data_IF_654070463643
#
_entry.id   IF_654070463643
#
_cell.length_a   1.000
_cell.length_b   1.000
_cell.length_c   1.000
_cell.angle_alpha   90.00
_cell.angle_beta   90.00
_cell.angle_gamma   90.00
#
_symmetry.space_group_name_H-M   'P 1'
#
loop_
_entity.id
_entity.type
_entity.pdbx_description
1 polymer ?
#
# COMPACT_ATOMS: atom_id res chain seq x y z
N UNK A 1 -19.98 -9.73 -6.92
CA UNK A 1 -18.92 -9.49 -6.01
C UNK A 1 -18.48 -8.29 -5.25
N UNK A 2 -18.34 -8.67 -4.01
CA UNK A 2 -18.00 -7.21 -3.41
C UNK A 2 -16.75 -6.89 -3.87
N UNK A 3 -16.46 -5.49 -3.97
CA UNK A 3 -15.12 -4.80 -4.32
C UNK A 3 -14.35 -5.02 -3.57
N UNK A 4 -14.26 -5.51 -2.34
CA UNK A 4 -13.34 -6.01 -1.06
C UNK A 4 -13.13 -7.65 -1.49
N UNK A 5 -13.56 -8.14 -2.27
CA UNK A 5 -13.00 -9.54 -2.39
C UNK A 5 -11.99 -9.78 -3.50
N UNK A 6 -12.35 -8.66 -4.57
CA UNK A 6 -11.10 -9.02 -5.30
C UNK A 6 -9.56 -8.35 -4.67
N UNK A 7 -10.33 -7.54 -3.97
CA UNK A 7 -8.56 -7.11 -2.99
C UNK A 7 -7.84 -7.83 -1.71
N UNK A 8 -9.17 -8.67 -1.42
CA UNK A 8 -8.53 -9.86 -0.60
C UNK A 8 -7.87 -11.19 -1.13
N UNK A 9 -8.35 -11.56 -2.53
CA UNK A 9 -7.75 -12.32 -3.41
C UNK A 9 -6.12 -11.86 -3.46
N UNK A 10 -5.75 -11.33 -3.00
CA UNK A 10 -4.20 -10.31 -3.47
C UNK A 10 -3.38 -11.09 -2.04
N UNK A 11 -4.49 -11.56 -1.06
CA UNK A 11 -3.68 -12.23 0.09
C UNK A 11 -2.57 -13.01 -0.11
N UNK A 12 -2.36 -14.17 -0.87
CA UNK A 12 -1.72 -15.15 -1.35
C UNK A 12 -0.46 -14.55 -1.49
N UNK A 13 -0.71 -13.17 -2.80
CA UNK A 13 0.50 -12.63 -2.99
C UNK A 13 1.63 -12.13 -1.93
N UNK A 14 0.89 -11.35 -1.21
CA UNK A 14 2.17 -10.86 0.12
C UNK A 14 2.24 -11.86 0.39
N UNK A 15 1.66 -13.03 0.87
CA UNK A 15 2.12 -13.89 1.57
C UNK A 15 3.13 -14.56 1.47
N UNK A 16 3.59 -14.18 0.20
CA UNK A 16 5.01 -15.19 -0.15
C UNK A 16 6.14 -14.04 -0.33
N UNK A 17 7.25 -14.60 0.27
CA UNK A 17 8.52 -14.08 -0.28
C UNK A 17 9.04 -14.23 -1.89
N UNK A 18 8.84 -12.58 -2.33
CA UNK A 18 8.93 -12.23 -3.83
C UNK A 18 10.46 -10.98 -3.36
N UNK A 19 11.51 -12.13 -3.89
CA UNK A 19 12.41 -11.36 -3.69
C UNK A 19 13.01 -10.32 -5.30
N UNK A 20 12.16 -10.35 -6.15
CA UNK A 20 11.62 -9.47 -7.24
C UNK A 20 10.82 -8.75 -7.63
N UNK A 21 10.57 -8.13 -6.19
CA UNK A 21 9.15 -7.28 -5.84
C UNK A 21 9.43 -6.01 -6.54
N UNK A 22 10.90 -5.33 -5.78
CA UNK A 22 11.13 -4.02 -6.29
C UNK A 22 12.72 -4.15 -6.69
N UNK A 23 12.64 -3.20 -8.18
CA UNK A 23 14.01 -3.61 -8.44
C UNK A 23 14.57 -1.45 -9.05
N UNK A 24 15.68 -1.04 -8.05
CA UNK A 24 16.10 0.30 -7.82
C UNK A 24 16.89 0.25 -9.66
N UNK A 25 16.10 1.34 -10.22
CA UNK A 25 17.09 1.62 -11.81
C UNK A 25 18.73 2.17 -11.44
N UNK A 26 19.30 1.82 -12.23
CA UNK A 26 20.77 3.15 -11.58
C UNK A 26 20.60 4.30 -12.03
N UNK A 27 21.04 5.21 -11.94
CA UNK A 27 21.35 6.58 -12.15
C UNK A 27 22.03 6.73 -13.05
N UNK A 28 21.30 7.31 -14.30
CA UNK A 28 21.92 7.45 -15.66
C UNK A 28 22.46 9.28 -16.00
N UNK A 29 23.85 9.36 -16.10
CA UNK A 29 24.26 10.39 -17.02
C UNK A 29 23.38 10.50 -18.63
N UNK A 30 22.58 11.31 -18.61
CA UNK A 30 22.10 11.77 -20.21
C UNK A 30 23.03 12.40 -21.42
N UNK A 31 22.98 12.13 -22.46
CA UNK A 31 23.73 12.97 -23.60
C UNK A 31 23.86 14.11 -23.76
N UNK A 32 22.86 14.69 -23.04
CA UNK A 32 22.25 16.18 -23.25
C UNK A 32 23.04 16.99 -21.30
N UNK A 33 23.22 16.10 -20.59
CA UNK A 33 24.06 16.45 -19.52
C UNK A 33 22.70 16.54 -18.35
N UNK A 34 21.93 16.20 -18.28
CA UNK A 34 21.07 15.88 -17.61
C UNK A 34 21.05 14.15 -16.93
N UNK A 35 20.97 14.08 -15.77
CA UNK A 35 20.96 12.76 -14.63
C UNK A 35 19.63 12.73 -14.38
N UNK A 36 19.31 11.22 -14.60
CA UNK A 36 18.22 10.49 -14.24
C UNK A 36 19.17 9.77 -12.83
N UNK A 37 17.87 10.17 -11.69
CA UNK A 37 17.87 9.86 -10.48
C UNK A 37 17.46 8.13 -10.51
N UNK A 38 17.94 7.38 -9.91
CA UNK A 38 17.52 6.20 -9.41
C UNK A 38 16.00 5.77 -9.21
N UNK A 39 15.09 5.42 -9.43
CA UNK A 39 13.78 5.42 -9.30
C UNK A 39 13.47 3.61 -8.74
N UNK A 40 12.04 3.22 -7.97
CA UNK A 40 11.90 1.56 -7.87
C UNK A 40 11.33 2.11 -9.23
N UNK A 41 11.29 0.12 -9.56
CA UNK A 41 10.27 -0.34 -10.06
C UNK A 41 9.83 -1.86 -9.32
N UNK A 42 8.17 -1.90 -9.46
CA UNK A 42 7.28 -2.77 -8.94
C UNK A 42 7.10 -3.80 -9.95
N UNK A 43 6.99 -4.94 -9.35
CA UNK A 43 6.54 -5.85 -10.20
C UNK A 43 4.64 -5.87 -10.64
N UNK A 44 4.81 -6.84 -11.64
CA UNK A 44 3.24 -6.36 -12.28
C UNK A 44 2.06 -6.52 -11.34
N UNK A 45 2.31 -7.89 -10.40
CA UNK A 45 1.78 -7.98 -9.59
C UNK A 45 0.27 -7.03 -8.62
N UNK A 46 1.90 -6.25 -8.26
CA UNK A 46 1.79 -5.44 -7.11
C UNK A 46 0.72 -3.96 -7.86
N UNK A 47 1.78 -3.63 -8.85
CA UNK A 47 0.93 -2.70 -9.89
C UNK A 47 -0.38 -2.59 -9.82
N UNK A 48 -0.76 -4.22 -10.33
CA UNK A 48 -2.65 -4.33 -10.54
C UNK A 48 -3.08 -4.60 -8.82
N UNK A 49 -2.60 -4.81 -8.43
CA UNK A 49 -3.28 -4.90 -7.18
C UNK A 49 -3.37 -3.07 -6.32
N UNK A 50 -2.49 -1.97 -6.75
CA UNK A 50 -3.11 -0.63 -6.75
C UNK A 50 -3.81 -0.29 -7.50
N UNK A 51 -3.58 -0.64 -8.89
CA UNK A 51 -4.96 -0.81 -9.63
C UNK A 51 -6.30 -0.76 -8.96
N UNK A 52 -6.21 -1.83 -8.85
CA UNK A 52 -7.45 -2.46 -8.31
C UNK A 52 -7.94 -1.58 -6.73
N UNK A 53 -7.04 -1.52 -6.00
CA UNK A 53 -7.39 -0.42 -4.75
C UNK A 53 -8.12 0.92 -5.08
N UNK A 54 -7.35 1.16 -6.07
CA UNK A 54 -8.38 2.21 -6.85
C UNK A 54 -9.42 2.33 -7.55
N UNK A 55 -9.77 1.28 -8.17
CA UNK A 55 -11.37 0.87 -8.01
C UNK A 55 -12.02 0.17 -7.47
N UNK A 56 -11.86 0.10 -6.40
CA UNK A 56 -12.62 -0.59 -5.42
C UNK A 56 -12.72 0.50 -4.76
N UNK A 57 -12.75 1.45 -4.86
CA UNK A 57 -12.83 2.79 -3.78
C UNK A 57 -13.11 2.69 -2.76
N UNK A 58 -11.82 1.94 -2.04
CA UNK A 58 -11.30 1.91 -0.43
C UNK A 58 -10.64 3.17 -0.20
N UNK A 59 -10.33 4.11 -1.20
CA UNK A 59 -9.71 5.41 -0.78
C UNK A 59 -10.25 6.48 -0.09
N UNK A 60 -10.04 6.92 0.92
CA UNK A 60 -10.88 7.93 2.03
C UNK A 60 -10.01 9.23 1.13
N UNK A 61 -10.30 10.36 1.19
CA UNK A 61 -10.21 11.74 0.80
C UNK A 61 -9.48 12.69 2.10
N UNK A 62 -10.20 11.66 3.47
CA UNK A 62 -10.02 12.42 4.31
C UNK A 62 -9.29 12.09 5.31
N UNK A 63 -8.27 11.05 4.70
CA UNK A 63 -7.22 9.67 5.80
C UNK A 63 -6.64 10.86 6.33
N UNK A 64 -6.13 11.46 5.79
CA UNK A 64 -4.63 12.34 6.53
C UNK A 64 -5.58 13.06 8.28
N UNK A 65 -6.73 13.74 7.89
CA UNK A 65 -7.78 14.22 9.45
C UNK A 65 -7.90 12.64 10.42
N UNK A 66 -8.55 11.52 9.81
CA UNK A 66 -8.87 10.66 10.26
C UNK A 66 -7.25 9.88 11.12
N UNK A 67 -6.50 9.50 10.45
CA UNK A 67 -5.19 9.17 11.10
C UNK A 67 -5.04 10.09 12.07
N UNK A 68 -4.84 11.33 11.87
CA UNK A 68 -4.21 12.41 12.67
C UNK A 68 -4.82 12.22 14.11
N UNK A 69 -6.33 12.30 13.69
CA UNK A 69 -7.24 12.19 15.37
C UNK A 69 -7.21 10.77 15.46
N UNK A 70 -7.01 9.71 15.22
CA UNK A 70 -7.05 8.37 15.84
C UNK A 70 -5.75 7.56 15.91
N UNK A 71 -4.92 7.77 15.84
CA UNK A 71 -3.24 7.57 15.73
C UNK A 71 -2.46 8.47 15.76
N UNK A 72 -2.92 9.71 16.71
CA UNK A 72 -1.69 10.83 16.73
C UNK A 72 -0.20 10.18 16.60
N UNK A 73 0.06 8.84 17.50
CA UNK A 73 1.64 8.59 17.83
C UNK A 73 2.08 8.02 16.10
N UNK A 74 1.41 8.26 15.61
CA UNK A 74 2.28 7.19 13.77
C UNK A 74 2.63 6.50 13.88
N UNK A 75 1.63 5.34 15.20
CA UNK A 75 1.98 3.70 15.42
C UNK A 75 0.83 3.01 14.15
N UNK A 76 1.03 3.31 12.59
CA UNK A 76 -0.41 2.99 12.09
C UNK A 76 -0.42 1.41 11.77
N UNK A 77 0.75 0.99 11.78
CA UNK A 77 1.16 -0.65 11.25
C UNK A 77 0.58 -1.37 12.86
N UNK A 78 0.31 -0.90 14.17
CA UNK A 78 0.00 -1.62 15.29
C UNK A 78 -1.41 -1.08 15.21
N UNK A 79 -2.00 0.06 14.72
CA UNK A 79 -3.10 0.66 14.59
C UNK A 79 -4.43 -0.68 13.65
N UNK A 80 -3.77 -1.16 12.73
CA UNK A 80 -4.45 -1.93 11.86
C UNK A 80 -5.05 -3.09 12.10
N UNK A 81 -4.30 -3.83 13.33
CA UNK A 81 -5.23 -4.67 13.99
C UNK A 81 -6.51 -4.26 14.75
N UNK A 82 -6.75 -3.04 15.27
CA UNK A 82 -7.97 -2.67 15.37
C UNK A 82 -8.53 -1.71 14.96
N UNK A 83 -8.05 -1.62 13.66
CA UNK A 83 -9.09 -0.46 13.10
C UNK A 83 -10.52 -1.31 12.79
N UNK A 84 -11.40 -0.09 12.29
CA UNK A 84 -13.05 -0.58 11.55
C UNK A 84 -12.22 0.08 10.37
N UNK A 85 -13.33 -0.50 9.46
CA UNK A 85 -13.34 0.04 7.98
C UNK A 85 -12.48 1.20 7.65
N UNK A 86 -12.89 2.06 8.41
CA UNK A 86 -13.01 3.85 8.14
C UNK A 86 -11.46 3.51 8.36
N UNK A 87 -10.66 3.87 9.35
CA UNK A 87 -9.32 3.90 9.84
C UNK A 87 -8.78 2.73 8.81
N UNK A 88 -9.12 1.49 8.47
CA UNK A 88 -8.18 0.53 8.08
C UNK A 88 -8.17 1.26 6.63
N UNK A 89 -9.22 1.94 6.30
CA UNK A 89 -9.43 2.51 4.60
C UNK A 89 -8.50 3.60 4.54
N UNK A 90 -8.42 4.56 5.59
CA UNK A 90 -7.51 5.98 5.74
C UNK A 90 -5.97 5.31 6.11
N UNK A 91 -5.31 4.04 6.39
CA UNK A 91 -4.65 3.75 6.70
C UNK A 91 -4.09 3.16 5.42
N UNK A 92 -4.86 2.60 4.81
CA UNK A 92 -4.17 1.71 3.14
C UNK A 92 -4.26 2.69 2.07
N UNK A 93 -5.06 4.25 1.93
CA UNK A 93 -4.69 5.37 1.67
C UNK A 93 -3.43 6.06 1.83
N UNK A 94 -2.84 6.19 3.15
CA UNK A 94 -1.79 6.67 3.46
C UNK A 94 -0.72 5.85 2.90
N UNK A 95 -0.53 4.36 2.57
CA UNK A 95 0.69 3.64 2.26
C UNK A 95 0.26 3.66 0.74
N UNK A 96 -0.74 3.20 0.01
CA UNK A 96 -1.13 3.65 -1.31
C UNK A 96 -0.51 4.97 -1.94
N UNK A 97 -0.85 6.18 -1.45
CA UNK A 97 -0.17 7.39 -1.99
C UNK A 97 0.80 8.22 -1.22
N UNK A 98 1.99 6.74 -0.54
CA UNK A 98 2.82 7.28 0.36
C UNK A 98 4.35 7.23 -0.83
N UNK A 99 4.26 6.71 -2.13
CA UNK A 99 5.42 6.36 -3.10
C UNK A 99 5.20 7.98 -3.88
N UNK A 100 4.33 8.86 -3.88
CA UNK A 100 4.27 9.88 -5.14
C UNK A 100 5.25 10.40 -3.84
N UNK A 101 5.31 10.55 -2.74
CA UNK A 101 6.28 11.97 -1.76
C UNK A 101 7.59 11.13 -1.46
N UNK A 102 7.71 9.86 -1.77
CA UNK A 102 9.10 9.01 -1.26
C UNK A 102 9.13 7.58 -2.00
N UNK A 103 9.72 7.96 -2.99
CA UNK A 103 10.43 6.82 -4.15
C UNK A 103 10.92 5.78 -2.44
N UNK A 104 10.39 4.62 -2.98
CA UNK A 104 10.28 3.17 -2.08
C UNK A 104 9.99 2.90 -0.93
N UNK A 105 8.98 3.67 -0.70
CA UNK A 105 7.51 4.00 0.08
C UNK A 105 6.99 2.40 0.34
N UNK A 106 6.56 2.32 -1.30
CA UNK A 106 6.42 1.04 -1.46
C UNK A 106 6.95 -0.39 -1.04
N UNK A 107 8.16 -0.15 -1.43
CA UNK A 107 9.10 -1.16 -0.56
C UNK A 107 8.90 -1.50 0.32
N UNK A 108 8.83 -0.42 1.38
CA UNK A 108 9.32 -0.42 2.82
C UNK A 108 7.94 -1.21 3.53
N UNK A 109 6.85 -0.59 2.57
CA UNK A 109 5.71 -1.32 3.10
C UNK A 109 5.40 -2.84 2.64
N UNK A 110 5.70 -3.23 1.56
CA UNK A 110 6.05 -4.20 1.08
C UNK A 110 6.61 -5.32 2.50
N UNK A 111 8.12 -4.93 2.49
CA UNK A 111 8.82 -5.83 3.41
C UNK A 111 8.66 -5.45 4.96
N UNK A 112 7.77 -4.27 5.30
CA UNK A 112 7.10 -4.89 6.86
C UNK A 112 6.05 -5.46 6.92
N UNK A 113 5.11 -5.96 5.94
CA UNK A 113 4.21 -6.62 5.67
C UNK A 113 2.83 -5.57 5.53
N UNK A 114 2.80 -4.43 5.38
CA UNK A 114 1.58 -3.69 5.91
C UNK A 114 0.59 -4.15 5.10
N UNK A 115 1.11 -4.23 3.32
CA UNK A 115 -0.61 -4.61 3.01
C UNK A 115 -1.03 -5.51 3.37
N UNK A 116 -0.25 -6.67 3.45
CA UNK A 116 -0.38 -7.88 3.97
C UNK A 116 -1.87 -7.92 5.14
N UNK A 117 -1.04 -7.44 6.13
CA UNK A 117 -1.81 -6.55 7.20
C UNK A 117 -3.31 -6.12 7.35
N UNK A 118 -3.05 -5.17 6.76
CA UNK A 118 -4.13 -4.08 6.01
C UNK A 118 -5.63 -5.24 5.20
N UNK A 119 -4.86 -6.16 4.27
CA UNK A 119 -5.68 -7.05 3.94
C UNK A 119 -6.21 -8.47 4.52
N UNK A 120 -5.54 -8.99 5.68
CA UNK A 120 -5.81 -9.59 6.47
C UNK A 120 -7.06 -8.93 7.66
N UNK A 121 -7.08 -7.76 7.98
CA UNK A 121 -7.99 -7.35 8.60
C UNK A 121 -9.08 -7.04 7.64
N UNK A 122 -8.98 -6.29 6.39
CA UNK A 122 -10.23 -5.93 5.57
C UNK A 122 -11.19 -7.39 5.64
N UNK A 123 -10.04 -8.99 5.77
CA UNK A 123 -10.64 -9.88 5.31
C UNK A 123 -11.91 -10.02 6.39
N UNK A 124 -11.18 -9.76 7.98
CA UNK A 124 -12.14 -10.02 8.71
C UNK A 124 -13.26 -8.72 9.16
N UNK A 125 -13.04 -7.98 8.77
CA UNK A 125 -14.59 -6.98 9.39
C UNK A 125 -15.54 -7.26 7.60
N UNK A 126 -15.16 -8.12 6.56
CA UNK A 126 -16.07 -8.49 5.77
C UNK A 126 -16.91 -9.65 6.20
N UNK A 127 -15.98 -11.00 6.49
CA UNK A 127 -16.79 -11.80 7.16
C UNK A 127 -17.51 -11.67 8.41
N UNK A 128 -17.42 -11.16 9.00
CA UNK A 128 -18.29 -10.49 10.26
C UNK A 128 -19.55 -10.21 9.79
N UNK A 129 -19.82 -10.28 8.62
CA UNK A 129 -21.03 -9.60 8.00
C UNK A 129 -21.62 -10.20 6.97
#
# INVERSE_FOLDING_TARGET
>A
MSNYDEIIAYIPYFNQENPNFCKWTTGQDTVDGSLILPYPEYDREFTHFIDAVHDAQLLNGNYFEIINERVPDKKYRAAISAADVELLSAILTYYVRAERYCDGAWETAYQEQIFLKILLRLKELVDIH
#
